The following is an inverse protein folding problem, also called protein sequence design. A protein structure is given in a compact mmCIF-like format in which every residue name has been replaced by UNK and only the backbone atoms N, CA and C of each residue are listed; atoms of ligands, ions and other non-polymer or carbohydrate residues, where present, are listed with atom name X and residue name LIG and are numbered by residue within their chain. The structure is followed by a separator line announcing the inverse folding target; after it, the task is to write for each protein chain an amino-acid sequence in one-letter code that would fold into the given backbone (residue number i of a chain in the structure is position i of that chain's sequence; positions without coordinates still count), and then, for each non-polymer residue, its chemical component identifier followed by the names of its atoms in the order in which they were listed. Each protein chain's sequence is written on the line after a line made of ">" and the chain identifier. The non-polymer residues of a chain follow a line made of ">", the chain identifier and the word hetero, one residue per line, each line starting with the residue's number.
data_IF_327791923794
#
_entry.id   IF_327791923794
#
_cell.length_a   1.000
_cell.length_b   1.000
_cell.length_c   1.000
_cell.angle_alpha   90.00
_cell.angle_beta   90.00
_cell.angle_gamma   90.00
#
_symmetry.space_group_name_H-M   'P 1'
#
loop_
_entity.id
_entity.type
_entity.pdbx_description
1 polymer ?
#
# COMPACT_ATOMS: atom_id res chain seq x y z
N UNK A 1 -4.58 11.62 -4.88
CA UNK A 1 -5.16 10.62 -5.05
C UNK A 1 -3.91 9.81 -3.95
N UNK A 2 -4.76 9.01 -3.48
CA UNK A 2 -4.01 8.02 -2.21
C UNK A 2 -4.17 6.41 -2.87
N UNK A 3 -3.34 5.71 -2.80
CA UNK A 3 -3.77 4.32 -2.99
C UNK A 3 -3.33 3.67 -1.70
N UNK A 4 -4.37 2.69 -0.69
CA UNK A 4 -3.84 2.44 0.08
C UNK A 4 -4.14 0.69 -0.23
N UNK A 5 -2.81 0.15 0.25
CA UNK A 5 -3.00 -1.73 -0.12
C UNK A 5 -2.77 -2.15 1.44
N UNK A 6 -3.46 -3.31 1.85
CA UNK A 6 -3.13 -3.69 3.15
C UNK A 6 -3.16 -5.24 3.08
N UNK A 7 -1.84 -5.28 3.84
CA UNK A 7 -1.32 -7.04 3.70
C UNK A 7 -0.98 -7.03 5.35
N UNK A 8 -1.89 -8.66 4.98
CA UNK A 8 -1.93 -9.42 6.30
C UNK A 8 -0.93 -9.95 6.55
N UNK A 9 0.12 -10.07 8.03
CA UNK A 9 1.11 -11.20 7.87
C UNK A 9 2.39 -10.84 7.06
N UNK A 10 2.60 -10.00 6.55
CA UNK A 10 3.41 -9.96 5.95
C UNK A 10 4.46 -8.43 5.75
N UNK A 11 4.47 -7.71 4.91
CA UNK A 11 5.25 -6.51 5.46
C UNK A 11 4.47 -5.27 4.63
N UNK A 12 4.78 -4.13 4.82
CA UNK A 12 4.46 -2.73 4.50
C UNK A 12 4.86 -2.33 2.63
N UNK A 13 6.26 -3.07 2.50
CA UNK A 13 6.69 -3.20 1.57
C UNK A 13 6.53 -3.95 0.37
N UNK A 14 5.48 -5.01 0.69
CA UNK A 14 4.85 -6.20 -0.09
C UNK A 14 3.68 -5.13 -0.19
N UNK A 15 2.87 -4.55 0.72
CA UNK A 15 1.99 -4.22 0.16
C UNK A 15 2.16 -2.93 -1.07
N UNK A 16 3.18 -2.10 -0.72
CA UNK A 16 3.62 -1.00 -1.92
C UNK A 16 3.49 -2.12 -2.98
N UNK A 17 4.24 -3.01 -3.12
CA UNK A 17 4.43 -3.95 -4.10
C UNK A 17 3.42 -4.45 -4.80
N UNK A 18 2.39 -5.10 -3.76
CA UNK A 18 1.22 -5.06 -4.62
C UNK A 18 0.64 -3.91 -5.50
N UNK A 19 0.37 -2.94 -4.61
CA UNK A 19 0.25 -1.50 -5.60
C UNK A 19 0.44 -1.58 -6.84
N UNK A 20 1.47 -1.27 -7.20
CA UNK A 20 2.38 -1.60 -8.07
C UNK A 20 2.09 -3.09 -9.45
N UNK A 21 1.85 -4.21 -8.99
CA UNK A 21 1.40 -5.42 -9.53
C UNK A 21 -0.07 -4.99 -10.10
N UNK A 22 -0.73 -4.70 -8.92
CA UNK A 22 -2.38 -4.39 -9.69
C UNK A 22 -2.35 -3.04 -10.60
N UNK A 23 -1.29 -2.43 -10.96
CA UNK A 23 -1.68 -1.26 -11.73
C UNK A 23 -2.46 -0.42 -11.28
N UNK A 24 -2.80 -0.04 -10.00
CA UNK A 24 -4.09 0.68 -9.68
C UNK A 24 -3.31 2.23 -10.95
N UNK A 25 -2.49 2.30 -10.18
CA UNK A 25 -1.51 3.99 -10.58
C UNK A 25 -1.68 4.27 -11.89
N UNK A 26 -1.90 3.53 -12.36
CA UNK A 26 -2.45 3.72 -14.24
C UNK A 26 -3.55 3.76 -14.34
N UNK A 27 -4.91 3.57 -13.75
CA UNK A 27 -5.86 3.66 -13.81
C UNK A 27 -6.61 5.45 -13.46
N UNK A 28 -5.46 6.48 -12.88
CA UNK A 28 -5.39 7.11 -12.23
C UNK A 28 -4.92 8.15 -13.60
N UNK A 29 -5.76 9.44 -13.36
CA UNK A 29 -5.23 10.60 -14.36
C UNK A 29 -3.53 10.76 -14.19
N UNK A 30 -2.76 10.98 -15.30
CA UNK A 30 -1.46 11.23 -15.20
C UNK A 30 -0.84 12.36 -14.59
N UNK A 31 -2.06 13.42 -15.04
CA UNK A 31 -2.11 14.52 -14.50
C UNK A 31 -2.52 14.66 -12.16
N UNK A 32 -2.56 13.48 -12.12
CA UNK A 32 -2.86 13.67 -10.28
C UNK A 32 -1.72 13.23 -9.41
N UNK A 33 -1.41 13.86 -8.79
CA UNK A 33 -0.23 13.23 -7.93
C UNK A 33 -0.65 11.88 -6.85
N UNK A 34 0.03 11.01 -7.24
CA UNK A 34 -0.44 9.84 -6.66
C UNK A 34 0.50 9.46 -5.28
N UNK A 35 -0.44 9.37 -4.24
CA UNK A 35 0.45 8.68 -2.94
C UNK A 35 0.25 7.66 -2.69
N UNK A 36 1.10 6.66 -2.57
CA UNK A 36 0.91 5.08 -2.23
C UNK A 36 1.37 4.42 -0.96
N UNK A 37 0.26 4.29 -0.31
CA UNK A 37 0.58 3.71 1.28
C UNK A 37 0.22 2.22 1.78
N UNK A 38 1.61 1.65 2.00
CA UNK A 38 1.49 -0.06 2.58
C UNK A 38 1.31 0.26 3.84
N UNK A 39 -0.18 -1.35 3.94
CA UNK A 39 0.28 -0.90 5.67
C UNK A 39 0.59 -2.67 6.15
N UNK A 40 1.05 -3.18 6.73
CA UNK A 40 0.85 -4.47 7.43
C UNK A 40 -0.17 -4.52 9.00
N UNK A 41 -0.73 -5.55 8.55
CA UNK A 41 -1.66 -5.90 9.75
C UNK A 41 -1.02 -7.55 10.10
N UNK A 42 -1.04 -7.28 11.81
CA UNK A 42 -0.59 -8.37 12.51
C UNK A 42 -1.78 -9.33 12.80
N UNK A 43 -1.98 -10.63 12.65
CA UNK A 43 -2.95 -10.90 12.94
C UNK A 43 -2.90 -11.60 14.73
N UNK A 44 -1.71 -12.07 14.76
CA UNK A 44 -0.91 -12.71 16.15
C UNK A 44 -0.92 -11.09 17.13
N UNK A 45 -0.42 -9.92 16.60
CA UNK A 45 -0.48 -8.98 17.87
C UNK A 45 -2.00 -8.31 17.46
N UNK A 46 -3.13 -8.17 16.69
CA UNK A 46 -4.13 -7.70 16.19
C UNK A 46 -3.99 -6.07 15.79
N UNK A 47 -3.29 -6.23 15.28
CA UNK A 47 -2.77 -4.67 15.00
C UNK A 47 -1.87 -4.01 14.12
N UNK A 48 -1.71 -2.67 13.58
CA UNK A 48 -1.36 -2.53 12.25
C UNK A 48 0.50 -2.29 13.13
N UNK A 49 1.27 -3.28 12.54
CA UNK A 49 2.64 -3.47 13.05
C UNK A 49 3.44 -2.37 11.88
N UNK A 50 3.20 -2.11 10.80
CA UNK A 50 4.16 -1.55 9.77
C UNK A 50 3.57 -0.60 8.78
N UNK A 51 4.01 0.43 8.43
CA UNK A 51 3.22 1.54 7.26
C UNK A 51 4.31 2.13 6.50
N UNK A 52 3.94 2.09 5.22
CA UNK A 52 5.10 2.94 4.21
C UNK A 52 4.74 3.84 3.12
N UNK A 53 4.64 4.98 3.16
CA UNK A 53 4.53 5.42 2.04
C UNK A 53 5.36 6.58 1.44
N UNK A 54 4.80 6.15 0.04
CA UNK A 54 6.21 6.57 -1.36
C UNK A 54 4.82 7.29 -2.28
N UNK A 55 5.01 8.43 -2.37
CA UNK A 55 4.56 9.45 -2.84
C UNK A 55 5.39 10.11 -4.16
#
# INVERSE_FOLDING_TARGET
>A
AYIIECKRDGSAQEALSQIDEKKYAKRISANKHIVKIGVNFSTEERNITEWKVEG
#
